data_IF_369193435920
#
_entry.id   IF_369193435920
#
_cell.length_a   1.000
_cell.length_b   1.000
_cell.length_c   1.000
_cell.angle_alpha   90.00
_cell.angle_beta   90.00
_cell.angle_gamma   90.00
#
_symmetry.space_group_name_H-M   'P 1'
#
loop_
_entity.id
_entity.type
_entity.pdbx_description
1 polymer ?
#
# COMPACT_ATOMS: atom_id res chain seq x y z
N UNK A 1 -13.98 19.55 -11.52
CA UNK A 1 -12.61 18.96 -10.88
C UNK A 1 -13.28 18.75 -9.68
N UNK A 2 -12.98 17.21 -8.93
CA UNK A 2 -13.44 16.64 -7.55
C UNK A 2 -12.60 17.27 -6.79
N UNK A 3 -12.77 17.51 -5.40
CA UNK A 3 -11.72 17.48 -4.12
C UNK A 3 -10.49 16.44 -4.23
N UNK A 4 -9.22 16.74 -4.47
CA UNK A 4 -8.02 16.80 -4.62
C UNK A 4 -7.42 16.73 -3.21
N UNK A 5 -6.84 15.59 -2.35
CA UNK A 5 -6.05 15.52 -1.37
C UNK A 5 -4.48 15.49 -1.35
N UNK A 6 -3.94 15.95 -0.90
CA UNK A 6 -2.23 15.29 -1.05
C UNK A 6 -1.83 14.47 -0.37
N UNK A 7 -1.32 13.17 -1.16
CA UNK A 7 -0.76 12.17 -0.19
C UNK A 7 0.67 12.04 0.06
N UNK A 8 0.92 12.50 1.28
CA UNK A 8 2.67 12.64 1.20
C UNK A 8 3.04 11.22 1.16
N UNK A 9 4.16 10.55 0.64
CA UNK A 9 4.70 8.95 0.26
C UNK A 9 6.27 9.04 1.10
N UNK A 10 6.38 10.30 1.45
CA UNK A 10 7.81 10.51 2.29
C UNK A 10 8.22 12.48 2.21
N UNK A 11 8.73 12.06 3.09
CA UNK A 11 9.77 13.72 3.53
C UNK A 11 10.60 14.21 2.80
N UNK A 12 9.89 14.61 1.73
CA UNK A 12 10.98 15.61 0.59
C UNK A 12 10.48 15.29 -0.96
N UNK A 13 9.25 14.19 -1.45
CA UNK A 13 9.01 14.23 -2.37
C UNK A 13 8.05 14.62 -2.68
N UNK A 14 7.21 15.28 -3.93
CA UNK A 14 6.10 16.45 -4.12
C UNK A 14 4.58 15.14 -3.55
N UNK A 15 3.47 15.48 -3.12
CA UNK A 15 2.92 14.68 -2.71
C UNK A 15 1.81 14.33 -4.19
N UNK A 16 1.02 13.11 -3.73
CA UNK A 16 0.16 11.99 -4.77
C UNK A 16 -0.81 12.84 -4.47
N UNK A 17 -1.58 13.58 -5.64
CA UNK A 17 -3.25 14.21 -5.69
C UNK A 17 -3.83 12.90 -5.95
N UNK A 18 -4.90 12.72 -4.74
CA UNK A 18 -5.82 11.49 -4.54
C UNK A 18 -7.12 12.22 -4.32
N UNK A 19 -7.81 11.57 -5.20
CA UNK A 19 -9.75 11.94 -5.06
C UNK A 19 -10.05 12.03 -3.55
N UNK A 20 -10.44 12.86 -2.97
CA UNK A 20 -10.79 12.82 -1.36
C UNK A 20 -11.76 11.84 -1.28
N UNK A 21 -13.22 11.45 -2.59
CA UNK A 21 -14.43 10.41 -2.10
C UNK A 21 -13.64 9.34 -2.28
N UNK A 22 -12.18 9.27 -2.78
CA UNK A 22 -11.76 8.03 -2.87
C UNK A 22 -11.28 7.51 -1.63
N UNK A 23 -10.62 8.36 -1.17
CA UNK A 23 -9.82 8.26 0.47
C UNK A 23 -10.74 7.91 1.55
N UNK A 24 -11.88 8.87 1.26
CA UNK A 24 -12.65 8.58 2.38
C UNK A 24 -14.16 7.43 2.17
N UNK A 25 -14.05 7.15 1.24
CA UNK A 25 -14.79 5.70 0.67
C UNK A 25 -14.09 4.63 1.55
N UNK A 26 -12.76 4.56 1.15
CA UNK A 26 -11.72 3.58 1.44
C UNK A 26 -11.81 3.20 3.22
N UNK A 27 -11.17 3.90 3.76
CA UNK A 27 -11.43 4.06 5.39
C UNK A 27 -12.33 5.26 6.02
N UNK A 28 -13.17 4.89 6.80
CA UNK A 28 -13.50 6.08 8.17
C UNK A 28 -12.62 6.33 8.96
N UNK A 29 -11.58 5.50 9.38
CA UNK A 29 -9.83 6.46 10.04
C UNK A 29 -9.69 7.83 8.86
N UNK A 30 -9.13 7.02 7.47
CA UNK A 30 -9.12 8.33 6.62
C UNK A 30 -9.67 9.47 6.28
N UNK A 31 -11.12 8.82 6.43
CA UNK A 31 -12.29 10.39 6.69
C UNK A 31 -11.73 11.12 7.57
N UNK A 32 -11.80 10.57 8.67
CA UNK A 32 -11.36 11.23 9.95
C UNK A 32 -9.97 12.28 10.58
N UNK A 33 -9.44 11.03 9.89
CA UNK A 33 -8.11 12.69 9.52
C UNK A 33 -8.24 13.85 8.64
N UNK A 34 -8.42 13.12 7.64
CA UNK A 34 -8.46 14.47 6.48
C UNK A 34 -9.55 15.26 7.68
N UNK A 35 -10.86 15.34 8.11
CA UNK A 35 -11.77 16.27 8.74
C UNK A 35 -10.50 16.73 9.78
N UNK A 36 -10.27 16.28 10.66
CA UNK A 36 -9.23 16.64 11.75
C UNK A 36 -7.75 18.11 11.35
N UNK A 37 -7.14 17.47 10.02
CA UNK A 37 -6.41 18.27 9.47
C UNK A 37 -6.56 19.33 9.12
N UNK A 38 -8.06 19.38 8.70
CA UNK A 38 -8.77 20.55 7.52
C UNK A 38 -9.24 21.23 9.23
N UNK A 39 -9.62 21.00 10.20
CA UNK A 39 -10.10 21.96 10.74
C UNK A 39 -9.33 22.08 12.25
N UNK A 40 -7.83 21.61 12.63
CA UNK A 40 -7.18 21.77 13.68
C UNK A 40 -6.13 22.62 13.16
N UNK A 41 -4.82 22.25 11.18
CA UNK A 41 -4.01 22.99 11.00
C UNK A 41 -4.57 23.66 9.81
N UNK A 42 -5.98 23.97 8.98
CA UNK A 42 -6.38 24.32 8.14
C UNK A 42 -5.81 23.65 6.63
N UNK A 43 -5.31 22.47 7.04
CA UNK A 43 -4.34 21.53 5.68
C UNK A 43 -5.23 20.32 5.24
N UNK A 44 -5.29 19.89 4.21
CA UNK A 44 -6.15 18.67 3.85
C UNK A 44 -5.39 17.48 4.05
N UNK A 45 -3.75 17.88 4.22
CA UNK A 45 -3.02 17.13 3.67
C UNK A 45 -2.88 15.79 4.38
N UNK A 46 -2.96 14.64 3.67
CA UNK A 46 -2.72 12.69 4.57
C UNK A 46 -1.27 12.61 4.47
N UNK A 47 -1.08 12.95 5.59
CA UNK A 47 0.19 12.22 5.92
C UNK A 47 0.04 10.94 6.54
N UNK A 48 1.08 9.60 6.52
CA UNK A 48 0.60 8.50 7.00
C UNK A 48 2.11 7.81 7.18
N UNK A 49 2.10 7.24 8.43
CA UNK A 49 3.13 6.83 9.07
C UNK A 49 2.99 5.50 8.68
N UNK A 50 3.67 5.43 7.41
CA UNK A 50 4.06 3.78 7.08
C UNK A 50 5.26 4.43 5.58
N UNK A 51 6.15 2.84 5.45
CA UNK A 51 7.02 3.78 4.43
C UNK A 51 6.58 3.59 3.62
N UNK A 52 7.16 4.10 2.39
CA UNK A 52 6.86 4.69 1.06
C UNK A 52 6.31 3.50 0.21
N UNK A 53 7.28 2.28 0.36
CA UNK A 53 6.47 1.35 -0.21
C UNK A 53 5.22 0.68 -0.21
N UNK A 54 4.96 1.04 1.37
CA UNK A 54 3.52 0.13 1.56
C UNK A 54 2.72 1.31 1.59
N UNK A 55 2.85 2.62 0.73
CA UNK A 55 2.40 3.41 0.87
C UNK A 55 1.92 3.37 -0.67
N UNK A 56 2.85 2.83 -1.71
CA UNK A 56 2.54 2.93 -2.97
C UNK A 56 1.96 1.60 -3.24
N UNK A 57 1.73 0.86 -2.35
CA UNK A 57 0.66 -0.15 -2.45
C UNK A 57 -0.90 -0.06 -2.05
N UNK A 58 -0.76 0.64 -0.66
CA UNK A 58 -2.23 1.70 -1.12
C UNK A 58 -2.76 2.49 -2.03
N UNK A 59 -1.87 2.96 -2.80
CA UNK A 59 -2.14 3.73 -3.87
C UNK A 59 -2.79 2.87 -5.00
N UNK A 60 -1.59 1.88 -5.39
CA UNK A 60 -2.33 1.07 -6.47
C UNK A 60 -3.64 0.45 -6.39
N UNK A 61 -3.88 -0.21 -4.96
CA UNK A 61 -5.33 -0.51 -4.24
C UNK A 61 -6.33 0.55 -4.25
N UNK A 62 -5.99 1.58 -3.97
CA UNK A 62 -7.14 2.70 -4.64
C UNK A 62 -7.51 2.73 -6.12
N UNK A 63 -6.61 2.44 -6.91
CA UNK A 63 -7.15 2.48 -8.36
C UNK A 63 -7.33 1.11 -9.11
N UNK A 64 -7.24 -0.32 -8.86
CA UNK A 64 -6.87 -1.06 -9.14
C UNK A 64 -7.67 -2.17 -8.23
N UNK A 65 -8.21 -1.84 -6.83
CA UNK A 65 -8.85 -2.73 -5.75
C UNK A 65 -8.20 -4.29 -5.95
N UNK A 66 -6.72 -4.42 -6.26
CA UNK A 66 -6.38 -5.11 -5.85
C UNK A 66 -4.38 -5.17 -5.02
N UNK A 67 -3.73 -5.75 -4.78
CA UNK A 67 -2.75 -5.52 -4.32
C UNK A 67 -1.40 -6.12 -5.70
N UNK A 68 -0.29 -5.18 -6.57
CA UNK A 68 0.65 -5.20 -6.86
C UNK A 68 1.15 -6.93 -7.05
N UNK A 69 1.15 -7.56 -8.29
CA UNK A 69 1.75 -8.96 -8.43
C UNK A 69 3.18 -8.88 -8.33
N UNK A 70 4.00 -9.64 -7.72
CA UNK A 70 5.56 -10.09 -7.72
C UNK A 70 6.37 -9.23 -8.58
N UNK A 71 5.41 -9.63 -10.06
CA UNK A 71 6.37 -8.51 -11.52
C UNK A 71 5.80 -7.26 -11.45
N UNK A 72 4.73 -6.78 -10.91
CA UNK A 72 4.60 -5.32 -10.77
C UNK A 72 5.20 -4.84 -10.18
N UNK A 73 6.23 -5.43 -9.07
CA UNK A 73 7.32 -4.78 -8.39
C UNK A 73 8.52 -4.98 -8.09
N UNK A 74 8.92 -5.11 -9.52
CA UNK A 74 10.50 -5.04 -10.10
C UNK A 74 11.17 -3.64 -9.87
N UNK A 75 10.58 -3.11 -9.33
CA UNK A 75 11.10 -1.90 -9.71
C UNK A 75 11.60 -1.27 -7.37
N UNK A 76 10.85 -2.05 -7.12
CA UNK A 76 10.20 -2.15 -5.46
C UNK A 76 11.98 -3.33 -5.02
N UNK A 77 12.31 -3.89 -5.72
CA UNK A 77 13.51 -4.67 -4.93
C UNK A 77 14.72 -3.97 -4.86
N UNK A 78 15.72 -4.47 -4.33
CA UNK A 78 17.10 -4.14 -4.38
C UNK A 78 17.71 -4.66 -6.27
N UNK A 79 18.54 -3.04 -6.35
CA UNK A 79 19.40 -3.35 -7.95
C UNK A 79 19.96 -4.62 -7.58
N UNK A 80 20.18 -5.71 -8.26
CA UNK A 80 21.25 -6.91 -8.28
C UNK A 80 20.84 -8.13 -7.22
N UNK A 81 19.67 -7.84 -6.21
CA UNK A 81 18.67 -9.04 -5.65
C UNK A 81 19.16 -10.38 -6.62
N UNK A 82 19.33 -11.86 -6.05
CA UNK A 82 18.90 -12.78 -6.14
C UNK A 82 17.17 -12.90 -6.30
N UNK A 83 16.16 -13.74 -7.31
CA UNK A 83 15.19 -13.46 -7.23
C UNK A 83 14.42 -14.41 -5.85
N UNK A 84 14.77 -15.10 -5.25
CA UNK A 84 14.81 -15.82 -3.71
C UNK A 84 14.74 -14.52 -2.88
N UNK A 85 15.96 -13.54 -2.91
CA UNK A 85 15.54 -12.34 -2.43
C UNK A 85 14.46 -11.06 -2.61
N UNK A 86 14.48 -11.09 -3.38
CA UNK A 86 13.11 -10.62 -4.38
C UNK A 86 12.08 -10.64 -3.63
N UNK A 87 11.40 -12.35 -3.59
CA UNK A 87 10.60 -12.50 -3.30
C UNK A 87 10.16 -12.58 -1.56
N UNK A 88 11.42 -12.64 -1.16
CA UNK A 88 11.80 -12.78 0.29
C UNK A 88 10.90 -10.68 0.89
N UNK A 89 11.48 -10.08 0.24
CA UNK A 89 11.22 -8.63 -0.26
C UNK A 89 9.80 -8.02 -0.41
N UNK A 90 9.22 -8.90 -1.29
CA UNK A 90 7.52 -8.73 -1.54
C UNK A 90 6.98 -9.25 -0.61
N UNK A 91 6.93 -10.67 0.23
CA UNK A 91 6.32 -11.04 1.19
C UNK A 91 6.49 -10.13 2.53
N UNK A 92 7.47 -9.77 2.80
CA UNK A 92 7.97 -8.29 3.92
C UNK A 92 6.53 -7.53 3.57
N UNK A 93 6.91 -7.10 2.11
CA UNK A 93 6.26 -5.77 1.96
C UNK A 93 4.81 -5.95 1.78
N UNK A 94 3.87 -7.48 1.89
CA UNK A 94 2.74 -7.84 1.94
C UNK A 94 2.32 -7.52 3.30
N UNK A 95 3.53 -8.48 4.23
CA UNK A 95 2.92 -8.50 5.71
C UNK A 95 3.00 -7.26 6.07
N UNK A 96 3.57 -6.03 5.83
CA UNK A 96 3.65 -4.46 6.13
C UNK A 96 2.77 -3.87 5.88
N UNK A 97 2.00 -4.53 4.74
CA UNK A 97 0.61 -3.62 4.12
C UNK A 97 -0.29 -3.77 4.46
N UNK A 98 -0.59 -5.48 4.75
CA UNK A 98 -1.29 -6.09 5.79
C UNK A 98 -1.69 -5.08 7.23
N UNK A 99 -0.58 -5.34 8.27
CA UNK A 99 -0.31 -4.49 9.09
C UNK A 99 -0.84 -2.80 8.88
N UNK A 100 -0.27 -2.18 8.11
CA UNK A 100 -0.81 -0.74 7.79
C UNK A 100 -2.34 -0.98 7.32
N UNK A 101 -2.86 -1.56 6.87
CA UNK A 101 -4.24 -2.01 6.46
C UNK A 101 -5.15 -2.11 7.86
N UNK A 102 -4.51 -3.25 8.87
CA UNK A 102 -4.86 -3.04 10.17
C UNK A 102 -5.33 -2.15 10.84
N UNK A 103 -4.31 -0.85 10.65
CA UNK A 103 -4.39 0.35 11.86
C UNK A 103 -5.07 1.17 11.08
N UNK A 104 -5.08 1.22 9.54
CA UNK A 104 -5.96 1.99 9.09
C UNK A 104 -7.85 1.64 9.04
N UNK A 105 -7.91 0.38 9.18
CA UNK A 105 -9.09 -0.03 8.97
C UNK A 105 -9.66 -0.43 7.29
N UNK A 106 -8.91 -0.97 7.02
CA UNK A 106 -9.27 -1.10 5.33
C UNK A 106 -8.64 -2.17 5.37
N UNK A 107 -9.98 -2.71 5.75
CA UNK A 107 -10.39 -4.19 4.98
C UNK A 107 -10.59 -5.10 4.06
N UNK A 108 -10.54 -4.59 3.01
CA UNK A 108 -10.51 -5.09 1.37
C UNK A 108 -9.16 -4.95 1.19
N UNK A 109 -8.38 -4.18 1.65
CA UNK A 109 -6.92 -4.35 1.05
C UNK A 109 -6.44 -5.49 1.91
N UNK A 110 -6.72 -5.50 2.85
CA UNK A 110 -6.07 -6.78 3.85
C UNK A 110 -6.41 -8.16 3.09
N UNK A 111 -7.74 -8.34 2.70
CA UNK A 111 -8.29 -9.83 2.31
C UNK A 111 -7.19 -9.73 0.75
N UNK A 112 -7.06 -8.86 0.33
CA UNK A 112 -6.38 -8.54 -0.93
C UNK A 112 -5.08 -9.35 -0.98
N UNK A 113 -4.20 -8.74 0.27
CA UNK A 113 -2.99 -9.01 0.63
C UNK A 113 -2.83 -10.66 0.98
N UNK A 114 -3.85 -10.95 1.57
CA UNK A 114 -3.74 -12.33 2.35
C UNK A 114 -3.82 -13.09 1.20
N UNK A 115 -4.91 -12.59 0.37
CA UNK A 115 -4.82 -13.40 -0.79
C UNK A 115 -3.72 -14.07 -1.87
N UNK A 116 -3.24 -12.86 -1.63
CA UNK A 116 -1.65 -13.24 -2.87
C UNK A 116 -0.80 -13.39 -1.77
N UNK A 117 -0.49 -13.08 -0.43
CA UNK A 117 0.44 -13.96 0.50
C UNK A 117 0.20 -15.58 0.01
N UNK A 118 -1.28 -16.35 0.31
CA UNK A 118 -1.06 -17.37 0.14
C UNK A 118 -0.83 -17.62 -1.43
N UNK A 119 -1.32 -17.44 -2.39
CA UNK A 119 -0.78 -17.42 -3.62
C UNK A 119 1.13 -17.22 -4.08
N UNK A 120 1.94 -16.72 -3.27
CA UNK A 120 3.08 -16.67 -3.02
C UNK A 120 3.82 -17.77 -2.11
N UNK A 121 3.30 -18.33 -0.89
CA UNK A 121 3.79 -19.04 -0.47
C UNK A 121 3.77 -20.51 -0.65
N UNK A 122 2.39 -20.75 -1.84
CA UNK A 122 1.87 -21.87 -2.73
C UNK A 122 3.29 -21.75 -3.30
N UNK A 123 3.28 -20.76 -4.42
CA UNK A 123 4.33 -20.69 -5.41
C UNK A 123 6.05 -20.98 -5.40
N UNK A 124 6.26 -20.54 -4.47
CA UNK A 124 7.75 -20.80 -3.54
C UNK A 124 8.01 -22.37 -3.30
N UNK A 125 6.14 -22.71 -2.62
CA UNK A 125 6.40 -24.66 -2.38
C UNK A 125 6.66 -25.35 -3.74
N UNK A 126 6.06 -24.62 -4.42
CA UNK A 126 6.16 -25.83 -5.62
C UNK A 126 7.34 -25.75 -6.56
N UNK A 127 8.52 -24.45 -6.55
CA UNK A 127 9.67 -24.19 -7.05
C UNK A 127 10.95 -24.96 -6.11
N UNK A 128 10.20 -25.50 -5.00
CA UNK A 128 10.96 -26.33 -3.62
C UNK A 128 11.59 -27.21 -4.17
N UNK A 129 10.07 -27.96 -4.64
CA UNK A 129 9.57 -29.30 -4.79
C UNK A 129 10.62 -29.98 -6.24
N UNK A 130 10.16 -28.66 -7.30
CA UNK A 130 10.41 -28.94 -8.52
C UNK A 130 12.48 -29.05 -8.82
N UNK A 131 13.22 -28.77 -7.94
CA UNK A 131 14.71 -29.04 -7.98
C UNK A 131 15.06 -30.80 -7.15
#
# INVERSE_FOLDING_TARGET
MGDMIPLHLDNGLPPVLVQRTLLSRSSPQIKKKIGQNTAEDGTRDLRCDAPASVLKVFIYWLFHDGVPSFEDCTDMTSPGSSEYEAREQYQILLVRTWMFAKDKQLSAIQNAVTFHFFEEIDAQHLSDVAL
#
